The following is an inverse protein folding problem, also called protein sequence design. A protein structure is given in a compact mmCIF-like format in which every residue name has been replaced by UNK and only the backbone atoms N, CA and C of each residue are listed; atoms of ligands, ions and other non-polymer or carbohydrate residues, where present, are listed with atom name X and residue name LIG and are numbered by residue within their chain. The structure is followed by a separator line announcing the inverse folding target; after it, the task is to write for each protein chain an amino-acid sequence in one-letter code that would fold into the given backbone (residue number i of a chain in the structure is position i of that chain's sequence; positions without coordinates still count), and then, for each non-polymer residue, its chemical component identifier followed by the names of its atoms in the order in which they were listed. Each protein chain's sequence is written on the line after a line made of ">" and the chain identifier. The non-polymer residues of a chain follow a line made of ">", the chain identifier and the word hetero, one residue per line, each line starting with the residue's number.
data_IF_577195520179
#
_entry.id   IF_577195520179
#
_cell.length_a   1.000
_cell.length_b   1.000
_cell.length_c   1.000
_cell.angle_alpha   90.00
_cell.angle_beta   90.00
_cell.angle_gamma   90.00
#
_symmetry.space_group_name_H-M   'P 1'
#
loop_
_entity.id
_entity.type
_entity.pdbx_description
1 polymer ?
#
# COMPACT_ATOMS: atom_id res chain seq x y z
N UNK A 1 -2.16 3.19 -12.12
CA UNK A 1 -3.69 3.50 -12.25
C UNK A 1 -3.69 5.56 -13.30
N UNK A 2 -4.40 6.03 -13.61
CA UNK A 2 -4.76 6.93 -14.23
C UNK A 2 -5.78 7.20 -14.14
N UNK A 3 -6.75 8.61 -13.66
CA UNK A 3 -8.15 9.16 -13.90
C UNK A 3 -9.06 8.42 -12.79
N UNK A 4 -10.01 7.49 -13.30
CA UNK A 4 -11.34 7.09 -13.06
C UNK A 4 -10.48 5.85 -12.45
N UNK A 5 -11.73 4.99 -11.59
CA UNK A 5 -11.61 3.23 -11.93
C UNK A 5 -11.91 2.64 -12.93
N UNK A 6 -12.66 3.13 -13.99
CA UNK A 6 -12.84 2.54 -14.98
C UNK A 6 -12.04 2.50 -16.21
N UNK A 7 -11.15 3.44 -16.40
CA UNK A 7 -10.37 4.06 -17.04
C UNK A 7 -8.82 3.33 -16.85
N UNK A 8 -8.36 2.94 -15.29
CA UNK A 8 -7.76 2.15 -14.70
C UNK A 8 -7.47 0.53 -14.84
N UNK A 9 -8.93 -0.01 -14.47
CA UNK A 9 -9.25 -1.10 -14.94
C UNK A 9 -8.94 -1.90 -16.47
N UNK A 10 -9.24 -0.62 -17.07
CA UNK A 10 -9.63 -1.39 -18.85
C UNK A 10 -7.91 -1.03 -18.94
N UNK A 11 -6.38 -0.19 -18.50
CA UNK A 11 -5.55 -0.16 -18.45
C UNK A 11 -5.24 -1.50 -18.03
N UNK A 12 -5.44 -1.88 -16.61
CA UNK A 12 -5.25 -3.46 -16.32
C UNK A 12 -5.34 -4.47 -16.68
N UNK A 13 -6.64 -4.78 -17.63
CA UNK A 13 -7.04 -5.69 -18.18
C UNK A 13 -6.18 -5.70 -19.34
N UNK A 14 -5.89 -4.38 -20.15
CA UNK A 14 -5.06 -4.29 -21.14
C UNK A 14 -4.09 -5.18 -20.64
N UNK A 15 -3.26 -4.32 -19.94
CA UNK A 15 -1.61 -5.22 -19.62
C UNK A 15 -1.12 -6.48 -19.42
N UNK A 16 -2.34 -7.15 -18.60
CA UNK A 16 -2.30 -8.32 -17.81
C UNK A 16 -2.90 -9.35 -19.45
N UNK A 17 -3.52 -8.50 -20.28
CA UNK A 17 -3.92 -9.38 -21.55
C UNK A 17 -2.41 -9.34 -22.38
N UNK A 18 -1.74 -8.18 -22.46
CA UNK A 18 -0.02 -8.72 -22.82
C UNK A 18 1.26 -9.28 -22.19
N UNK A 19 0.29 -9.92 -21.41
CA UNK A 19 1.00 -11.59 -20.44
C UNK A 19 1.88 -10.33 -19.07
N UNK A 20 1.34 -9.45 -18.73
CA UNK A 20 1.65 -9.28 -16.99
C UNK A 20 0.84 -9.65 -15.98
N UNK A 21 1.92 -10.25 -15.40
CA UNK A 21 1.65 -11.21 -13.93
C UNK A 21 1.46 -10.66 -12.71
N UNK A 22 1.38 -9.26 -12.59
CA UNK A 22 0.41 -8.37 -11.68
C UNK A 22 0.61 -7.20 -11.99
N UNK A 23 0.02 -6.36 -10.97
CA UNK A 23 -0.47 -5.28 -10.90
C UNK A 23 0.27 -4.21 -9.83
N UNK A 24 0.56 -2.67 -10.67
CA UNK A 24 0.93 -1.92 -9.55
C UNK A 24 -0.01 -0.43 -9.84
N UNK A 25 -0.78 -0.59 -8.41
CA UNK A 25 -1.53 0.66 -8.46
C UNK A 25 -1.05 2.15 -7.47
N UNK A 26 -1.08 2.55 -8.58
CA UNK A 26 -0.60 4.08 -8.24
C UNK A 26 -2.13 5.07 -8.20
N UNK A 27 -1.83 5.67 -7.05
CA UNK A 27 -2.99 5.94 -6.67
C UNK A 27 -3.13 7.74 -6.48
N UNK A 28 -3.94 8.63 -7.05
CA UNK A 28 -3.71 10.08 -6.97
C UNK A 28 -3.40 10.43 -5.42
N UNK A 29 -3.19 11.75 -5.55
CA UNK A 29 -2.77 12.73 -4.31
C UNK A 29 -3.74 12.91 -3.37
N UNK A 30 -5.44 13.06 -3.58
CA UNK A 30 -6.31 13.20 -2.56
C UNK A 30 -6.14 12.37 -1.65
N UNK A 31 -6.37 10.81 -2.42
CA UNK A 31 -7.08 9.58 -1.93
C UNK A 31 -5.21 9.36 -1.05
N UNK A 32 -3.81 9.31 -1.51
CA UNK A 32 -3.05 9.40 -0.69
C UNK A 32 -2.95 9.65 0.75
N UNK A 33 -3.80 11.21 0.25
CA UNK A 33 -3.41 12.16 1.83
C UNK A 33 -4.80 12.12 2.17
N UNK A 34 -5.57 11.38 1.84
CA UNK A 34 -6.82 10.80 3.01
C UNK A 34 -8.11 11.87 2.73
N UNK A 35 -8.36 12.52 1.68
CA UNK A 35 -9.24 13.34 1.18
C UNK A 35 -10.41 12.78 -0.03
N UNK A 36 -11.55 13.05 0.28
CA UNK A 36 -12.16 12.13 -0.72
C UNK A 36 -12.29 13.26 -2.13
N UNK A 37 -12.71 12.80 -3.11
CA UNK A 37 -12.68 13.60 -4.42
C UNK A 37 -13.54 14.82 -4.75
N UNK A 38 -14.80 15.29 -3.61
CA UNK A 38 -15.36 16.22 -3.83
C UNK A 38 -14.78 17.64 -2.51
N UNK A 39 -13.46 16.73 -2.07
CA UNK A 39 -13.02 18.06 -1.22
C UNK A 39 -12.84 18.99 -1.53
N UNK A 40 -13.20 21.11 -1.60
CA UNK A 40 -12.73 21.80 -1.57
C UNK A 40 -11.37 22.30 -2.28
N UNK A 41 -10.34 21.54 -1.33
CA UNK A 41 -8.75 21.70 -2.00
C UNK A 41 -8.40 20.96 -2.63
N UNK A 42 -8.78 20.01 -2.93
CA UNK A 42 -8.05 19.06 -3.48
C UNK A 42 -8.70 18.27 -4.90
N UNK A 43 -9.69 19.22 -5.39
CA UNK A 43 -10.68 18.89 -6.47
C UNK A 43 -9.44 18.97 -7.91
N UNK A 44 -8.54 19.55 -8.07
CA UNK A 44 -7.91 19.77 -9.14
C UNK A 44 -6.69 18.70 -9.08
N UNK A 45 -6.37 17.73 -8.29
CA UNK A 45 -5.78 16.82 -7.78
C UNK A 45 -6.10 15.15 -8.26
N UNK A 46 -7.11 15.23 -8.15
CA UNK A 46 -8.11 13.92 -8.81
C UNK A 46 -8.11 13.41 -9.54
N UNK A 47 -7.43 12.13 -10.00
CA UNK A 47 -7.15 11.61 -11.22
C UNK A 47 -5.83 12.10 -11.74
N UNK A 48 -5.05 12.83 -11.02
CA UNK A 48 -4.04 13.36 -12.02
C UNK A 48 -2.95 12.61 -12.16
N UNK A 49 -2.33 12.19 -10.56
CA UNK A 49 -1.33 11.40 -10.32
C UNK A 49 -1.04 9.86 -10.55
N UNK A 50 -2.28 9.28 -10.32
CA UNK A 50 -3.08 8.00 -10.14
C UNK A 50 -4.49 7.60 -10.35
N UNK A 51 -5.31 6.45 -9.66
CA UNK A 51 -6.57 6.31 -10.11
C UNK A 51 -6.96 6.69 -8.26
N UNK A 52 -8.01 7.90 -8.66
CA UNK A 52 -9.05 8.29 -7.43
C UNK A 52 -10.08 7.14 -7.25
N UNK A 53 -9.66 6.90 -5.54
CA UNK A 53 -10.01 5.68 -4.56
C UNK A 53 -11.09 6.39 -3.49
N UNK A 54 -12.16 6.91 -3.35
CA UNK A 54 -12.72 7.04 -2.20
C UNK A 54 -13.62 6.04 -1.47
N UNK A 55 -13.71 4.99 -2.07
CA UNK A 55 -15.03 3.93 -1.54
C UNK A 55 -14.61 2.93 -1.78
N UNK A 56 -14.89 1.68 -1.16
CA UNK A 56 -15.30 0.97 -1.74
C UNK A 56 -15.66 0.47 -3.11
N UNK A 57 -16.73 1.14 -3.22
CA UNK A 57 -17.03 1.07 -4.66
C UNK A 57 -15.85 1.43 -6.10
N UNK A 58 -15.60 1.96 -5.70
CA UNK A 58 -14.05 2.42 -6.60
C UNK A 58 -13.44 1.36 -6.81
N UNK A 59 -13.08 0.67 -5.64
CA UNK A 59 -12.36 -0.74 -4.87
C UNK A 59 -13.05 -1.66 -6.10
N UNK A 60 -14.22 -2.02 -6.18
CA UNK A 60 -14.99 -2.59 -7.03
C UNK A 60 -14.88 -2.54 -8.21
N UNK A 61 -14.98 -1.54 -8.95
CA UNK A 61 -14.87 -0.78 -10.15
C UNK A 61 -13.27 -1.75 -10.93
N UNK A 62 -12.24 -0.83 -10.13
CA UNK A 62 -11.11 -0.84 -10.17
C UNK A 62 -10.34 -2.36 -10.28
N UNK A 63 -10.80 -3.22 -9.87
CA UNK A 63 -10.67 -5.07 -9.82
C UNK A 63 -11.89 -5.99 -10.45
N UNK A 64 -12.99 -5.16 -11.58
CA UNK A 64 -13.89 -6.08 -12.11
C UNK A 64 -13.23 -6.78 -12.92
N UNK A 65 -13.56 -7.66 -13.49
CA UNK A 65 -13.14 -8.84 -14.40
C UNK A 65 -11.88 -9.08 -13.94
N UNK A 66 -11.28 -8.81 -12.72
CA UNK A 66 -9.48 -9.00 -12.68
C UNK A 66 -9.48 -10.32 -11.38
N UNK A 67 -8.77 -11.63 -12.10
CA UNK A 67 -8.31 -12.77 -11.09
C UNK A 67 -7.55 -12.55 -9.98
N UNK A 68 -8.00 -12.08 -8.99
CA UNK A 68 -7.40 -11.38 -8.24
C UNK A 68 -6.51 -12.78 -6.79
N UNK A 69 -7.39 -13.84 -7.41
CA UNK A 69 -6.59 -15.15 -6.65
C UNK A 69 -5.44 -15.84 -7.32
N UNK A 70 -4.96 -14.89 -8.77
CA UNK A 70 -4.04 -15.65 -9.61
C UNK A 70 -2.99 -14.18 -9.77
N UNK A 71 -2.89 -13.39 -9.50
CA UNK A 71 -2.66 -12.13 -9.53
C UNK A 71 -1.82 -11.88 -8.93
N UNK A 72 -0.61 -10.94 -8.31
CA UNK A 72 0.22 -10.01 -7.36
C UNK A 72 -0.68 -8.28 -7.60
N UNK A 73 -0.94 -8.04 -6.22
CA UNK A 73 -1.14 -6.60 -6.74
C UNK A 73 -0.40 -5.82 -5.13
N UNK A 74 0.39 -4.67 -6.19
CA UNK A 74 1.03 -4.05 -5.70
C UNK A 74 0.16 -2.11 -5.62
N UNK A 75 0.60 -1.72 -4.53
CA UNK A 75 0.10 -0.17 -4.28
C UNK A 75 1.00 0.31 -3.53
N UNK A 76 0.90 1.33 -4.28
CA UNK A 76 2.16 2.66 -3.57
C UNK A 76 1.53 3.98 -3.02
N UNK A 77 1.27 3.16 -1.53
CA UNK A 77 0.23 4.16 -0.76
C UNK A 77 0.67 3.94 0.84
N UNK A 78 0.70 4.98 1.63
CA UNK A 78 1.21 4.95 2.82
C UNK A 78 0.46 5.30 4.16
N UNK A 79 0.40 7.30 4.19
CA UNK A 79 -0.73 7.71 4.92
C UNK A 79 -2.16 7.05 4.92
N UNK A 80 -2.87 6.62 3.87
CA UNK A 80 -4.11 5.73 3.55
C UNK A 80 -3.86 4.32 3.54
N UNK A 81 -3.07 3.29 3.81
CA UNK A 81 -2.65 2.05 3.25
C UNK A 81 -3.91 1.58 4.06
N UNK A 82 -3.91 1.32 5.43
CA UNK A 82 -5.02 0.29 5.64
C UNK A 82 -5.59 0.66 5.50
N UNK A 83 -7.18 1.78 4.98
CA UNK A 83 -8.09 1.63 3.93
C UNK A 83 -7.62 1.08 2.81
N UNK A 84 -6.85 1.81 1.75
CA UNK A 84 -6.92 0.94 0.56
C UNK A 84 -6.67 -0.51 0.88
N UNK A 85 -6.32 -1.44 1.89
CA UNK A 85 -6.03 -2.78 2.06
C UNK A 85 -7.33 -2.96 2.25
N UNK A 86 -7.85 -2.25 3.24
CA UNK A 86 -9.58 -3.50 3.15
C UNK A 86 -10.10 -3.02 2.25
N UNK A 87 -10.52 -1.61 1.96
CA UNK A 87 -11.34 -2.37 0.62
C UNK A 87 -10.75 -2.92 -0.67
N UNK A 88 -9.63 -3.27 -0.92
CA UNK A 88 -9.03 -4.32 -1.48
C UNK A 88 -9.53 -5.65 -1.01
N UNK A 89 -9.46 -5.90 0.41
CA UNK A 89 -10.06 -7.08 0.88
C UNK A 89 -11.39 -7.39 0.91
N UNK A 90 -11.85 -6.84 1.01
CA UNK A 90 -13.30 -6.71 0.87
C UNK A 90 -14.23 -6.57 -0.32
N UNK A 91 -13.54 -5.94 -1.22
CA UNK A 91 -13.59 -6.06 -2.96
C UNK A 91 -13.85 -7.55 -3.41
N UNK A 92 -12.21 -8.30 -3.02
CA UNK A 92 -12.02 -9.73 -3.44
C UNK A 92 -12.96 -10.62 -2.87
N UNK A 93 -13.15 -10.40 -1.53
CA UNK A 93 -14.61 -10.90 -1.21
C UNK A 93 -15.87 -11.23 -1.65
N UNK A 94 -16.31 -9.90 -1.79
CA UNK A 94 -17.23 -9.86 -2.21
C UNK A 94 -17.08 -10.56 -3.56
N UNK A 95 -16.28 -10.94 -4.31
CA UNK A 95 -15.85 -11.77 -5.56
C UNK A 95 -15.97 -13.33 -5.51
N UNK A 96 -16.10 -13.98 -3.91
CA UNK A 96 -15.51 -15.17 -3.62
C UNK A 96 -14.49 -15.31 -3.49
N UNK A 97 -13.36 -14.64 -3.64
CA UNK A 97 -11.53 -14.75 -3.32
C UNK A 97 -11.71 -15.27 -2.01
N UNK A 98 -11.06 -16.26 -1.59
CA UNK A 98 -10.60 -16.27 -0.35
C UNK A 98 -9.27 -15.06 -0.12
N UNK A 99 -9.27 -14.51 1.77
CA UNK A 99 -8.45 -13.74 2.20
C UNK A 99 -6.89 -14.55 1.78
N UNK A 100 -6.98 -15.76 2.28
CA UNK A 100 -5.18 -16.62 1.98
C UNK A 100 -4.69 -16.95 0.67
N UNK A 101 -5.73 -17.15 -0.32
CA UNK A 101 -5.11 -16.64 -2.23
C UNK A 101 -4.65 -15.04 -2.18
N UNK A 102 -4.83 -14.13 -1.48
CA UNK A 102 -4.46 -12.69 -2.22
C UNK A 102 -2.99 -12.47 -2.46
N UNK A 103 -2.81 -12.29 -2.86
CA UNK A 103 -0.98 -11.81 -3.11
C UNK A 103 -0.86 -10.92 -3.36
N UNK A 104 0.07 -9.87 -2.90
CA UNK A 104 0.11 -8.38 -3.07
C UNK A 104 1.60 -8.31 -2.15
N UNK A 105 1.28 -6.61 -2.36
CA UNK A 105 2.14 -5.61 -1.57
C UNK A 105 1.39 -4.15 -1.34
N UNK A 106 1.46 -3.76 0.08
CA UNK A 106 0.91 -2.36 0.24
C UNK A 106 2.60 -1.69 0.96
N UNK A 107 2.45 -0.67 -0.02
CA UNK A 107 3.72 0.23 0.44
C UNK A 107 3.93 0.55 2.33
N UNK A 108 2.68 0.88 2.87
CA UNK A 108 2.27 1.02 4.22
C UNK A 108 3.79 1.39 4.82
N UNK A 109 4.67 2.37 4.54
CA UNK A 109 5.92 2.56 5.38
C UNK A 109 5.85 4.14 5.13
N UNK A 110 5.73 4.73 6.53
CA UNK A 110 4.85 6.00 6.93
C UNK A 110 6.10 6.67 7.39
N UNK A 111 7.43 6.31 8.21
CA UNK A 111 8.69 6.92 8.76
C UNK A 111 9.84 7.92 7.30
N UNK A 112 9.40 6.53 6.52
CA UNK A 112 10.34 7.94 4.85
C UNK A 112 9.31 8.85 4.39
N UNK A 113 7.71 8.78 4.97
CA UNK A 113 6.88 9.87 4.22
C UNK A 113 7.41 11.26 5.14
N UNK A 114 7.76 10.96 6.34
CA UNK A 114 7.98 12.31 6.81
C UNK A 114 9.48 12.85 6.69
N UNK A 115 10.30 11.84 5.87
CA UNK A 115 11.38 11.86 5.81
C UNK A 115 12.05 12.58 4.61
N UNK A 116 10.93 12.55 3.73
CA UNK A 116 11.69 12.46 1.91
C UNK A 116 10.20 12.36 1.41
N UNK A 117 9.09 11.73 1.59
CA UNK A 117 7.52 11.87 0.73
C UNK A 117 6.44 12.62 1.06
N UNK A 118 5.97 12.97 2.04
CA UNK A 118 5.33 14.11 2.34
C UNK A 118 3.62 13.42 2.57
N UNK A 119 3.01 12.52 1.74
CA UNK A 119 1.94 11.62 1.86
C UNK A 119 1.09 11.37 3.63
N UNK A 120 2.08 11.92 4.63
CA UNK A 120 1.78 11.15 5.94
C UNK A 120 0.28 12.01 6.29
N UNK A 121 -0.86 11.70 7.12
CA UNK A 121 -1.85 12.19 7.52
C UNK A 121 -1.63 12.62 9.20
N UNK A 122 -1.09 11.87 9.95
CA UNK A 122 -1.42 11.57 11.25
C UNK A 122 0.14 11.88 12.12
N UNK A 123 0.31 12.07 13.09
CA UNK A 123 1.58 12.44 14.01
C UNK A 123 2.30 11.07 13.79
N UNK A 124 3.68 10.90 13.89
CA UNK A 124 4.48 9.53 13.60
C UNK A 124 3.77 8.62 14.80
N UNK A 125 3.41 8.59 15.96
CA UNK A 125 3.00 7.63 17.09
C UNK A 125 1.85 7.06 16.45
N UNK A 126 0.65 7.93 16.47
CA UNK A 126 -0.57 7.20 16.11
C UNK A 126 -0.45 6.56 14.69
N UNK A 127 0.87 6.73 13.78
CA UNK A 127 0.61 6.29 12.09
C UNK A 127 1.76 4.91 12.61
N UNK A 128 2.47 5.07 13.60
CA UNK A 128 3.40 3.26 13.85
C UNK A 128 2.41 2.40 14.24
N UNK A 129 1.07 3.25 14.97
CA UNK A 129 0.35 2.12 15.87
C UNK A 129 -0.86 1.31 14.87
N UNK A 130 -0.68 2.26 13.95
CA UNK A 130 -1.51 1.64 12.60
C UNK A 130 -1.11 0.83 11.49
N UNK A 131 0.65 1.13 11.37
CA UNK A 131 1.69 0.41 10.45
C UNK A 131 1.62 -1.34 11.54
N UNK A 132 2.19 -1.23 12.93
CA UNK A 132 1.72 -2.49 13.48
C UNK A 132 0.61 -3.19 13.40
N UNK A 133 -0.72 -2.35 13.45
CA UNK A 133 -2.24 -3.08 13.38
C UNK A 133 -2.03 -3.84 12.02
N UNK A 134 -1.77 -3.07 11.02
CA UNK A 134 -1.86 -3.52 9.74
C UNK A 134 -0.77 -4.86 9.64
N UNK A 135 0.32 -5.08 9.92
CA UNK A 135 1.13 -5.83 9.90
C UNK A 135 0.69 -7.20 10.83
N UNK A 136 -0.22 -6.56 11.89
CA UNK A 136 -0.69 -7.93 12.68
C UNK A 136 -2.14 -8.29 11.96
N UNK A 137 -2.19 -7.30 11.20
CA UNK A 137 -3.71 -8.12 10.59
C UNK A 137 -3.53 -9.02 9.04
N UNK A 138 -2.53 -8.59 8.44
CA UNK A 138 -1.89 -9.22 7.37
C UNK A 138 -1.46 -10.76 7.67
N UNK A 139 -0.85 -10.47 9.01
CA UNK A 139 -0.34 -12.03 9.42
C UNK A 139 -0.98 -12.88 9.68
N UNK A 140 -2.49 -12.77 10.26
CA UNK A 140 -3.21 -13.52 11.01
C UNK A 140 -4.58 -13.88 9.46
N UNK A 141 -4.86 -12.86 8.93
CA UNK A 141 -5.77 -13.01 8.01
C UNK A 141 -5.36 -13.35 6.44
N UNK A 142 -4.09 -12.37 6.05
CA UNK A 142 -3.82 -12.41 4.46
C UNK A 142 -2.43 -12.89 4.40
N UNK A 143 -2.21 -14.52 4.69
CA UNK A 143 -0.87 -14.31 5.20
C UNK A 143 -0.14 -14.55 3.71
N UNK A 144 -0.51 -14.77 2.51
CA UNK A 144 0.19 -14.18 1.20
C UNK A 144 0.61 -12.81 1.17
N UNK A 145 0.00 -11.91 1.66
CA UNK A 145 0.17 -10.55 1.33
C UNK A 145 1.36 -9.67 1.92
N UNK A 146 2.18 -9.01 1.48
CA UNK A 146 3.73 -8.25 2.04
C UNK A 146 2.97 -7.09 3.07
N UNK A 147 2.97 -6.80 4.03
CA UNK A 147 2.45 -5.92 5.40
C UNK A 147 2.87 -4.61 4.74
N UNK A 148 3.86 -4.72 4.31
CA UNK A 148 5.36 -3.25 4.67
C UNK A 148 6.21 -3.62 3.13
N UNK A 149 6.54 -2.51 2.46
CA UNK A 149 7.44 -2.78 1.50
C UNK A 149 8.33 -1.20 2.06
N UNK A 150 9.54 -1.65 2.56
CA UNK A 150 10.19 -0.40 3.48
C UNK A 150 10.92 0.23 2.40
N UNK A 151 11.04 1.16 2.45
CA UNK A 151 11.01 1.97 1.13
C UNK A 151 12.31 3.14 0.95
N UNK A 152 13.42 2.08 0.59
CA UNK A 152 14.67 3.05 0.54
C UNK A 152 15.13 4.11 -0.79
N UNK A 153 14.08 4.00 -2.05
CA UNK A 153 14.29 4.71 -3.04
C UNK A 153 14.00 5.99 -2.96
N UNK A 154 12.84 6.57 -2.22
CA UNK A 154 12.57 7.53 -1.84
C UNK A 154 13.39 8.82 -0.83
N UNK A 155 14.24 8.36 -0.29
CA UNK A 155 15.33 8.91 0.02
C UNK A 155 16.93 8.76 -0.49
N UNK A 156 17.01 8.40 -1.79
CA UNK A 156 17.63 8.61 -2.20
C UNK A 156 17.19 9.25 -3.48
N UNK A 157 15.90 9.69 -4.01
CA UNK A 157 15.10 10.93 -4.48
C UNK A 157 15.16 11.79 -3.90
N UNK A 158 15.33 12.07 -2.75
CA UNK A 158 15.31 13.11 -1.86
C UNK A 158 16.80 13.74 -1.56
N UNK A 159 17.93 12.98 -2.31
CA UNK A 159 19.58 12.91 -2.13
C UNK A 159 20.06 12.25 -1.82
N UNK A 160 19.88 11.16 -0.64
CA UNK A 160 20.92 10.27 -0.02
C UNK A 160 21.69 9.99 -1.04
N UNK A 161 23.08 9.48 -0.38
CA UNK A 161 23.94 8.39 -0.89
C UNK A 161 23.32 6.94 -0.64
N UNK A 162 24.26 5.75 -1.23
CA UNK A 162 23.91 4.66 -1.18
C UNK A 162 23.89 4.03 0.08
N UNK A 163 25.05 4.63 0.85
CA UNK A 163 25.30 4.28 2.20
C UNK A 163 23.50 4.26 3.36
N UNK A 164 23.41 6.28 3.16
CA UNK A 164 22.46 6.82 3.67
C UNK A 164 21.08 5.70 3.29
N UNK A 165 20.37 5.26 1.56
CA UNK A 165 19.49 4.80 1.64
C UNK A 165 19.78 3.36 2.25
N UNK A 166 20.75 2.54 2.43
CA UNK A 166 20.46 1.56 3.23
C UNK A 166 20.32 1.48 4.15
N UNK A 167 20.93 2.47 5.50
CA UNK A 167 21.69 2.72 6.54
C UNK A 167 19.61 3.27 7.21
N UNK A 168 18.97 4.07 5.99
CA UNK A 168 17.67 4.63 7.27
C UNK A 168 16.86 3.89 6.95
N UNK A 169 16.91 3.03 5.52
CA UNK A 169 15.82 1.30 5.29
C UNK A 169 15.62 0.67 6.39
N UNK A 170 16.89 0.16 6.66
CA UNK A 170 17.24 -1.08 7.67
C UNK A 170 16.72 -0.19 8.98
N UNK A 171 17.09 1.11 9.31
CA UNK A 171 16.76 1.78 10.58
C UNK A 171 15.08 1.40 10.82
N UNK A 172 14.62 2.45 9.60
CA UNK A 172 12.93 2.22 9.53
C UNK A 172 12.03 0.35 9.67
N UNK A 173 13.05 -0.47 8.94
CA UNK A 173 12.42 -2.00 9.32
C UNK A 173 12.82 -2.52 10.31
N UNK A 174 13.88 -2.16 11.18
CA UNK A 174 14.21 -2.63 12.78
C UNK A 174 12.78 -1.39 13.63
N UNK A 175 12.71 -0.87 13.77
CA UNK A 175 12.07 0.67 14.02
C UNK A 175 10.32 -0.20 13.88
N UNK A 176 9.86 -0.89 12.28
CA UNK A 176 8.58 -1.52 12.74
C UNK A 176 8.82 -3.13 13.15
N UNK A 177 9.64 -3.75 13.09
CA UNK A 177 9.55 -4.90 14.09
C UNK A 177 9.37 -4.19 15.27
N UNK A 178 10.13 -3.70 16.11
CA UNK A 178 10.34 -3.18 17.57
C UNK A 178 9.12 -2.78 17.71
N UNK A 179 8.46 -2.08 17.11
CA UNK A 179 6.84 -1.32 17.19
C UNK A 179 6.10 -2.75 17.25
N UNK A 180 6.03 -3.81 16.67
CA UNK A 180 4.87 -5.01 16.75
C UNK A 180 5.21 -5.96 17.69
N UNK A 181 6.27 -6.17 17.95
CA UNK A 181 7.08 -6.88 19.17
C UNK A 181 6.66 -6.24 20.25
N UNK A 182 6.61 -4.82 20.69
CA UNK A 182 6.52 -4.03 21.76
C UNK A 182 4.94 -4.42 22.12
N UNK A 183 3.63 -4.77 21.46
CA UNK A 183 3.02 -5.23 21.69
C UNK A 183 2.67 -6.55 22.17
N UNK A 184 3.71 -7.62 22.02
CA UNK A 184 3.75 -8.90 22.13
C UNK A 184 2.27 -9.71 22.06
N UNK A 185 1.96 -9.67 21.10
CA UNK A 185 1.08 -10.15 20.33
C UNK A 185 1.48 -11.44 19.60
N UNK A 186 2.48 -11.11 18.73
CA UNK A 186 3.46 -11.83 17.96
C UNK A 186 4.61 -11.63 18.01
N UNK A 187 4.92 -12.68 17.63
CA UNK A 187 6.62 -13.04 17.29
C UNK A 187 7.45 -13.02 16.17
N UNK A 188 8.49 -12.68 16.18
CA UNK A 188 8.70 -11.74 14.87
C UNK A 188 8.88 -12.78 13.66
N UNK A 189 9.18 -14.08 13.71
CA UNK A 189 8.42 -15.16 12.99
C UNK A 189 7.43 -15.26 12.13
N UNK A 190 5.91 -15.03 13.14
CA UNK A 190 4.40 -14.75 12.28
C UNK A 190 4.89 -12.98 11.35
N UNK A 191 5.88 -12.71 11.42
CA UNK A 191 5.14 -11.21 10.58
C UNK A 191 6.47 -10.46 9.85
N UNK A 192 7.99 -11.36 10.52
CA UNK A 192 8.57 -11.09 9.56
C UNK A 192 8.96 -11.14 7.78
N UNK A 193 8.25 -12.83 7.49
CA UNK A 193 8.26 -13.14 6.34
C UNK A 193 7.88 -12.26 5.11
N UNK A 194 6.77 -11.49 6.03
CA UNK A 194 5.68 -10.28 5.04
C UNK A 194 6.12 -8.74 4.79
N UNK A 195 7.54 -8.95 5.36
CA UNK A 195 8.34 -7.67 5.71
C UNK A 195 9.15 -7.78 4.38
N UNK A 196 8.83 -6.73 3.07
CA UNK A 196 9.29 -6.43 2.46
C UNK A 196 10.10 -5.60 2.10
N UNK A 197 10.74 -5.07 1.16
CA UNK A 197 12.10 -3.99 0.66
C UNK A 197 11.68 -3.28 -0.67
N UNK A 198 12.41 -2.13 -0.88
CA UNK A 198 12.24 -1.69 -1.70
C UNK A 198 13.37 -0.50 -2.50
N UNK A 199 14.57 -0.64 -2.76
CA UNK A 199 15.80 -0.40 -2.71
C UNK A 199 15.85 0.37 -4.67
N UNK A 200 16.84 1.04 -4.84
CA UNK A 200 17.53 1.07 -6.57
C UNK A 200 18.36 -0.38 -6.85
#
# INVERSE_FOLDING_TARGET
>A
GFGTAEESNQRYRYLLGQGGTGLSVALDLPTQCGYDSDDEEYGEEVGRVGVAVDTLADAEILFDGIPLDKISTSFTINGTAAILLAFYVAAAEKKGVPREKLTGTIQNDILKEYASRGTWIWPPEPSLRLIADTIEFCAGEVPRFNAISVAGAHFRDAGANAVQEMAFTLADGVTYCDTVLARGRMTIDKFAPQISFFFY
#
